data_IF_921431426263
#
_entry.id   IF_921431426263
#
_cell.length_a   1.000
_cell.length_b   1.000
_cell.length_c   1.000
_cell.angle_alpha   90.00
_cell.angle_beta   90.00
_cell.angle_gamma   90.00
#
_symmetry.space_group_name_H-M   'P 1'
#
loop_
_entity.id
_entity.type
_entity.pdbx_description
1 polymer ?
#
# COMPACT_ATOMS: atom_id res chain seq x y z
N UNK A 1 10.62 28.80 4.67
CA UNK A 1 10.40 28.38 6.00
C UNK A 1 11.64 26.62 6.56
N UNK A 2 11.21 25.97 5.23
CA UNK A 2 12.24 24.75 5.56
C UNK A 2 13.61 25.02 5.81
N UNK A 3 14.53 25.99 4.68
CA UNK A 3 15.83 26.34 5.36
C UNK A 3 16.39 26.53 6.64
N UNK A 4 15.38 27.52 7.30
CA UNK A 4 15.66 27.37 8.62
C UNK A 4 15.31 26.79 9.72
N UNK A 5 15.33 25.44 9.83
CA UNK A 5 15.07 24.05 10.57
C UNK A 5 15.13 23.29 10.47
N UNK A 6 15.74 22.86 9.13
CA UNK A 6 16.45 21.28 8.65
C UNK A 6 17.51 21.55 9.69
N UNK A 7 18.74 22.23 10.09
CA UNK A 7 19.77 22.10 10.58
C UNK A 7 19.25 21.79 12.46
N UNK A 8 18.54 21.85 12.79
CA UNK A 8 18.42 22.02 13.85
C UNK A 8 17.28 20.17 14.28
N UNK A 9 16.92 20.01 13.16
CA UNK A 9 15.95 18.73 13.33
C UNK A 9 16.86 17.60 13.87
N UNK A 10 16.25 16.83 14.79
CA UNK A 10 16.60 15.09 15.19
C UNK A 10 17.02 14.51 13.68
N UNK A 11 17.60 13.71 13.72
CA UNK A 11 17.81 12.36 12.77
C UNK A 11 17.16 11.81 12.18
N UNK A 12 16.18 11.50 13.13
CA UNK A 12 14.69 10.87 12.73
C UNK A 12 13.85 12.04 12.13
N UNK A 13 13.57 12.81 12.21
CA UNK A 13 12.53 14.08 11.63
C UNK A 13 13.28 14.58 10.25
N UNK A 14 14.52 14.45 9.87
CA UNK A 14 15.14 14.73 8.73
C UNK A 14 14.84 13.48 8.10
N UNK A 15 15.19 11.99 8.27
CA UNK A 15 14.89 10.84 7.72
C UNK A 15 13.52 10.98 6.87
N UNK A 16 12.47 11.30 7.65
CA UNK A 16 11.00 11.61 7.36
C UNK A 16 11.02 12.82 6.39
N UNK A 17 11.28 13.72 6.34
CA UNK A 17 11.57 14.61 5.19
C UNK A 17 12.05 14.14 4.26
N UNK A 18 13.01 13.84 3.91
CA UNK A 18 13.75 12.78 2.83
C UNK A 18 12.98 11.74 2.37
N UNK A 19 12.15 10.94 2.90
CA UNK A 19 11.31 9.80 3.03
C UNK A 19 10.43 10.23 1.77
N UNK A 20 10.12 11.45 2.54
CA UNK A 20 8.21 12.05 1.77
C UNK A 20 8.69 12.74 0.50
N UNK A 21 9.77 13.44 1.20
CA UNK A 21 10.54 14.59 -0.54
C UNK A 21 10.41 13.64 -1.86
N UNK A 22 11.56 12.29 -1.37
CA UNK A 22 11.95 11.31 -2.85
C UNK A 22 10.24 10.46 -3.56
N UNK A 23 9.56 10.12 -2.52
CA UNK A 23 8.74 9.92 -2.13
C UNK A 23 7.65 10.59 -3.53
N UNK A 24 7.76 11.81 -3.27
CA UNK A 24 6.75 12.95 -3.87
C UNK A 24 7.12 12.96 -5.06
N UNK A 25 9.40 13.39 -5.56
CA UNK A 25 9.58 13.18 -6.25
C UNK A 25 9.45 12.22 -7.24
N UNK A 26 9.81 11.06 -7.17
CA UNK A 26 9.15 9.74 -7.60
C UNK A 26 8.02 10.10 -8.38
N UNK A 27 6.86 10.28 -7.62
CA UNK A 27 5.38 10.33 -8.16
C UNK A 27 5.31 11.39 -9.07
N UNK A 28 6.32 12.71 -9.27
CA UNK A 28 6.71 13.41 -10.25
C UNK A 28 7.13 13.55 -11.29
N UNK A 29 8.15 12.57 -11.14
CA UNK A 29 9.09 12.75 -11.70
C UNK A 29 9.61 11.39 -12.80
N UNK A 30 9.20 10.45 -12.04
CA UNK A 30 10.01 9.02 -12.87
C UNK A 30 12.11 8.87 -12.91
N UNK A 31 12.70 9.98 -12.03
CA UNK A 31 13.86 9.97 -12.33
C UNK A 31 14.30 9.16 -11.32
N UNK A 32 15.02 7.69 -12.13
CA UNK A 32 16.20 6.81 -11.70
C UNK A 32 17.45 7.95 -10.61
N UNK A 33 16.94 7.71 -9.26
CA UNK A 33 18.20 7.20 -8.54
C UNK A 33 17.50 5.95 -7.79
N UNK A 34 18.75 5.49 -7.69
CA UNK A 34 19.17 3.86 -7.42
C UNK A 34 18.34 4.03 -6.13
N UNK A 35 17.78 3.85 -5.04
CA UNK A 35 16.94 4.08 -3.86
C UNK A 35 17.66 3.32 -3.03
N UNK A 36 18.40 2.03 -3.08
CA UNK A 36 18.91 0.65 -2.37
C UNK A 36 19.81 1.73 -1.67
N UNK A 37 21.04 2.29 -2.33
CA UNK A 37 21.92 2.59 -0.79
C UNK A 37 22.03 3.36 0.14
N UNK A 38 21.51 4.29 0.08
CA UNK A 38 20.95 5.62 1.32
C UNK A 38 20.20 5.17 2.16
N UNK A 39 19.23 3.82 1.49
CA UNK A 39 18.35 3.39 2.81
C UNK A 39 18.18 2.36 3.36
N UNK A 40 19.32 1.27 2.43
CA UNK A 40 19.26 0.17 2.61
C UNK A 40 19.19 -0.69 4.51
N UNK A 41 20.46 0.40 4.81
CA UNK A 41 21.05 0.02 6.37
C UNK A 41 19.73 0.42 6.93
N UNK A 42 18.77 1.67 6.95
CA UNK A 42 16.99 1.68 7.24
C UNK A 42 16.61 0.35 7.02
N UNK A 43 16.38 -0.17 6.33
CA UNK A 43 15.54 -1.32 5.99
C UNK A 43 15.97 -2.33 6.51
N UNK A 44 17.29 -2.61 6.35
CA UNK A 44 18.02 -3.42 7.12
C UNK A 44 17.64 -3.48 8.93
N UNK A 45 17.91 -2.01 9.38
CA UNK A 45 16.97 -2.02 10.74
C UNK A 45 15.63 -2.66 10.61
N UNK A 46 14.90 -2.30 9.99
CA UNK A 46 13.71 -2.54 10.09
C UNK A 46 12.87 -3.82 9.90
N UNK A 47 13.75 -4.81 9.37
CA UNK A 47 13.67 -6.09 9.05
C UNK A 47 14.00 -6.76 10.87
N UNK A 48 14.71 -6.27 11.76
CA UNK A 48 15.18 -6.74 13.08
C UNK A 48 14.13 -6.34 13.88
N UNK A 49 13.15 -5.36 13.82
CA UNK A 49 11.97 -4.60 14.48
C UNK A 49 10.83 -5.67 14.74
N UNK A 50 10.18 -5.32 16.23
CA UNK A 50 8.80 -5.98 15.71
C UNK A 50 7.87 -5.19 15.89
N UNK A 51 8.17 -4.26 16.83
CA UNK A 51 6.95 -3.04 16.86
C UNK A 51 7.67 -1.99 15.78
N UNK A 52 6.89 -1.61 14.91
CA UNK A 52 7.42 -0.44 14.05
C UNK A 52 7.01 1.51 14.51
N UNK A 53 8.23 2.33 14.19
CA UNK A 53 7.28 3.80 14.45
C UNK A 53 6.88 3.96 13.32
N UNK A 54 6.09 5.60 13.08
CA UNK A 54 5.85 5.94 11.84
C UNK A 54 6.73 5.98 10.77
N UNK A 55 8.29 5.87 11.15
CA UNK A 55 9.54 6.40 10.14
C UNK A 55 9.53 4.78 9.68
N UNK A 56 9.56 3.87 10.29
CA UNK A 56 9.68 2.45 9.89
C UNK A 56 8.42 2.26 8.88
N UNK A 57 7.65 2.83 9.21
CA UNK A 57 6.33 2.49 8.15
C UNK A 57 6.00 3.35 6.58
N UNK A 58 6.55 4.59 6.92
CA UNK A 58 7.12 5.83 6.11
C UNK A 58 8.25 4.93 4.97
N UNK A 59 9.04 4.40 5.54
CA UNK A 59 9.93 4.00 5.37
C UNK A 59 9.70 2.28 3.75
N UNK A 60 9.24 1.80 4.54
CA UNK A 60 8.43 0.39 4.72
C UNK A 60 7.71 0.39 3.09
N UNK A 61 6.77 1.45 3.50
CA UNK A 61 6.11 2.46 2.47
C UNK A 61 6.32 2.65 0.62
N UNK A 62 7.45 3.48 0.99
CA UNK A 62 8.49 3.76 0.20
C UNK A 62 9.23 2.99 -0.81
N UNK A 63 9.75 1.72 0.21
CA UNK A 63 10.40 0.75 -0.54
C UNK A 63 9.53 -0.16 -1.90
N UNK A 64 8.34 -0.20 -0.96
CA UNK A 64 7.46 -0.91 -1.07
C UNK A 64 6.35 -0.51 -2.83
N UNK A 65 6.56 1.13 -2.83
CA UNK A 65 6.12 1.62 -3.41
C UNK A 65 7.15 1.52 -5.18
N UNK A 66 8.52 1.52 -4.54
CA UNK A 66 9.58 1.36 -5.41
C UNK A 66 9.48 -0.35 -6.15
N UNK A 67 9.05 -1.48 -5.29
CA UNK A 67 9.06 -2.63 -5.81
C UNK A 67 7.80 -2.85 -7.05
N UNK A 68 6.75 -1.55 -7.26
CA UNK A 68 5.88 -1.85 -7.98
C UNK A 68 6.12 -1.74 -9.63
N UNK A 69 7.42 -0.73 -9.99
CA UNK A 69 7.98 -0.39 -11.26
C UNK A 69 9.31 -1.40 -11.53
N UNK A 70 9.59 -1.50 -10.71
CA UNK A 70 10.81 -2.33 -10.36
C UNK A 70 11.23 -4.23 -9.93
N UNK A 71 12.09 -5.17 -10.47
CA UNK A 71 12.19 -6.50 -9.61
C UNK A 71 12.43 -5.74 -8.17
N UNK A 72 12.22 -6.76 -7.76
CA UNK A 72 12.43 -6.52 -5.95
C UNK A 72 12.99 -7.74 -5.33
N UNK A 73 13.66 -8.06 -4.02
CA UNK A 73 13.61 -8.88 -3.19
C UNK A 73 12.35 -9.24 -2.60
N UNK A 74 11.96 -10.52 -3.03
CA UNK A 74 10.33 -11.18 -2.76
C UNK A 74 10.44 -11.53 -1.25
N UNK A 75 11.69 -11.92 -0.79
CA UNK A 75 12.09 -12.74 0.27
C UNK A 75 11.84 -11.25 1.60
N UNK A 76 12.25 -10.26 1.04
CA UNK A 76 12.55 -9.11 1.71
C UNK A 76 10.62 -8.33 1.98
N UNK A 77 10.07 -8.31 0.69
CA UNK A 77 8.48 -8.15 1.01
C UNK A 77 7.49 -8.47 1.81
N UNK A 78 7.89 -10.30 1.73
CA UNK A 78 7.38 -11.31 2.59
C UNK A 78 7.45 -11.08 3.67
N UNK A 79 8.74 -10.76 3.96
CA UNK A 79 9.57 -10.48 5.70
C UNK A 79 8.33 -9.40 6.13
N UNK A 80 8.22 -8.29 5.65
CA UNK A 80 7.52 -6.94 5.76
C UNK A 80 6.41 -7.20 5.79
N UNK A 81 5.61 -7.54 5.14
CA UNK A 81 3.92 -8.64 5.09
C UNK A 81 4.11 -8.82 6.52
N UNK A 82 4.97 -10.01 6.58
CA UNK A 82 4.40 -10.36 8.07
C UNK A 82 4.22 -9.84 9.40
N UNK A 83 5.05 -9.37 9.55
CA UNK A 83 5.22 -8.19 10.34
C UNK A 83 4.11 -6.91 10.15
N UNK A 84 4.17 -6.29 9.30
CA UNK A 84 3.29 -5.21 9.11
C UNK A 84 1.95 -6.18 9.47
N UNK A 85 1.61 -7.26 9.35
CA UNK A 85 -0.07 -7.62 9.50
C UNK A 85 -0.31 -7.96 10.91
N UNK A 86 1.18 -7.74 11.90
CA UNK A 86 1.33 -8.54 13.16
C UNK A 86 1.16 -7.27 13.64
N UNK A 87 1.82 -5.79 13.16
CA UNK A 87 1.13 -4.93 14.33
C UNK A 87 0.21 -4.22 14.74
N UNK A 88 0.33 -3.62 16.05
CA UNK A 88 -1.06 -3.93 16.84
C UNK A 88 -1.21 -1.78 17.02
N UNK A 89 -2.47 -1.84 16.57
CA UNK A 89 -3.22 -0.38 16.72
C UNK A 89 -1.70 0.27 18.09
N UNK A 90 -1.78 1.62 17.26
CA UNK A 90 -1.51 2.49 18.30
C UNK A 90 -2.10 3.62 18.95
N UNK A 91 -2.06 4.40 19.65
CA UNK A 91 -2.66 5.60 20.22
C UNK A 91 -2.78 7.02 19.22
N UNK A 92 -1.97 7.06 18.28
CA UNK A 92 -1.69 8.07 17.07
C UNK A 92 -2.43 7.99 16.07
N UNK A 93 -3.36 8.56 15.62
CA UNK A 93 -4.39 8.53 14.48
C UNK A 93 -3.38 8.15 13.17
N UNK A 94 -2.03 8.81 12.90
CA UNK A 94 -1.36 9.12 11.79
C UNK A 94 -0.57 7.74 11.78
N UNK A 95 0.44 7.16 12.99
CA UNK A 95 0.59 5.72 12.90
C UNK A 95 0.16 4.92 12.13
N UNK A 96 -1.75 4.45 12.46
CA UNK A 96 -2.63 3.53 12.12
C UNK A 96 -2.73 3.89 10.54
N UNK A 97 -3.08 5.23 10.14
CA UNK A 97 -3.34 5.21 8.64
C UNK A 97 -1.96 5.23 8.01
N UNK A 98 -0.87 5.53 8.15
CA UNK A 98 0.51 5.04 7.68
C UNK A 98 0.89 3.48 7.60
N UNK A 99 0.36 3.12 8.79
CA UNK A 99 0.23 1.37 8.98
C UNK A 99 -1.22 0.96 7.59
N UNK A 100 -1.86 1.08 7.20
CA UNK A 100 -2.66 0.99 6.34
C UNK A 100 -2.24 1.48 4.94
N UNK A 101 -1.55 2.48 5.03
CA UNK A 101 -0.69 2.89 3.30
C UNK A 101 0.28 2.05 2.92
N UNK A 102 1.20 1.20 4.05
CA UNK A 102 2.22 0.57 3.79
C UNK A 102 1.06 -1.41 3.39
N UNK A 103 0.87 -1.03 4.18
CA UNK A 103 -0.17 -2.34 3.58
C UNK A 103 -0.83 -2.50 1.98
N UNK A 104 -1.38 -1.42 2.21
CA UNK A 104 -1.81 -0.99 0.31
C UNK A 104 -0.37 -0.58 -0.18
N UNK A 105 0.63 -0.48 0.00
CA UNK A 105 1.69 -0.46 -1.10
C UNK A 105 2.19 -1.85 -1.38
N UNK A 106 2.07 -2.60 -0.30
CA UNK A 106 2.23 -4.36 -0.16
C UNK A 106 1.37 -5.23 -1.10
N UNK A 107 -0.10 -4.07 -1.38
CA UNK A 107 -0.78 -4.69 -1.94
C UNK A 107 -1.14 -4.58 -3.63
N UNK A 108 0.10 -3.40 -3.95
CA UNK A 108 -0.07 -2.71 -4.61
C UNK A 108 1.37 -3.55 -5.61
N UNK A 109 2.11 -4.04 -4.71
CA UNK A 109 2.98 -4.97 -5.68
C UNK A 109 2.59 -6.28 -6.00
N UNK A 110 1.69 -6.35 -4.97
CA UNK A 110 1.14 -7.85 -6.09
C UNK A 110 0.05 -7.33 -7.06
N UNK A 111 -0.72 -6.42 -7.00
CA UNK A 111 -1.17 -5.76 -8.59
C UNK A 111 -0.55 -5.81 -9.65
N UNK A 112 0.86 -5.02 -9.40
CA UNK A 112 1.75 -4.85 -10.23
C UNK A 112 2.16 -6.21 -11.13
N UNK A 113 2.94 -7.05 -10.16
CA UNK A 113 3.52 -7.95 -10.34
C UNK A 113 2.49 -8.93 -10.93
N UNK A 114 1.29 -9.26 -10.38
CA UNK A 114 0.18 -10.16 -10.60
C UNK A 114 0.19 -11.52 -9.38
N UNK A 115 0.58 -11.22 -8.71
CA UNK A 115 0.79 -12.29 -7.54
C UNK A 115 0.04 -12.15 -6.19
N UNK A 116 -1.42 -12.55 -6.57
CA UNK A 116 -2.44 -12.34 -6.11
C UNK A 116 -2.26 -13.27 -4.61
N UNK A 117 -1.50 -14.16 -4.43
CA UNK A 117 -1.50 -15.03 -4.07
C UNK A 117 -1.50 -14.93 -2.43
N UNK A 118 -1.09 -14.14 -2.09
CA UNK A 118 -0.90 -13.52 -0.54
C UNK A 118 -1.79 -12.27 -0.28
N UNK A 119 -2.29 -11.63 -1.08
CA UNK A 119 -3.35 -10.73 -0.72
C UNK A 119 -4.21 -10.99 0.18
N UNK A 120 -4.83 -11.72 0.12
CA UNK A 120 -5.96 -11.85 0.92
C UNK A 120 -5.39 -11.68 2.62
N UNK A 121 -4.14 -12.31 3.04
CA UNK A 121 -3.76 -11.83 4.26
C UNK A 121 -3.63 -10.25 4.78
N UNK A 122 -3.15 -9.28 3.85
CA UNK A 122 -3.22 -8.09 4.15
C UNK A 122 -4.83 -7.09 3.95
N UNK A 123 -5.40 -7.54 2.96
CA UNK A 123 -7.16 -7.29 2.88
C UNK A 123 -7.68 -7.60 4.01
N UNK A 124 -7.14 -8.25 4.86
CA UNK A 124 -8.14 -9.30 5.93
C UNK A 124 -7.47 -7.87 7.28
N UNK A 125 -6.27 -7.98 7.08
CA UNK A 125 -5.42 -6.82 8.50
C UNK A 125 -6.31 -5.37 8.04
N UNK A 126 -6.40 -5.00 6.90
CA UNK A 126 -6.49 -3.76 6.58
C UNK A 126 -8.39 -3.35 6.99
N UNK A 127 -9.03 -4.53 6.63
CA UNK A 127 -10.02 -4.56 7.14
C UNK A 127 -10.40 -4.27 9.01
N UNK A 128 -9.31 -5.17 9.79
CA UNK A 128 -9.80 -4.43 10.88
C UNK A 128 -8.61 -3.22 10.91
N UNK A 129 -7.60 -3.18 10.21
CA UNK A 129 -7.24 -1.80 10.70
C UNK A 129 -8.96 -0.57 10.95
N UNK A 130 -9.16 -0.41 9.30
CA UNK A 130 -10.68 0.20 9.24
C UNK A 130 -11.34 0.64 10.12
N UNK A 131 -11.81 -0.62 10.47
CA UNK A 131 -13.05 -1.12 11.46
C UNK A 131 -12.56 -0.11 12.70
N UNK A 132 -11.36 -0.45 13.45
CA UNK A 132 -11.12 -0.04 14.18
C UNK A 132 -11.09 1.73 14.55
N UNK A 133 -10.43 1.91 13.30
CA UNK A 133 -10.05 3.07 13.54
C UNK A 133 -10.84 4.17 13.19
N UNK A 134 -11.77 3.59 12.54
CA UNK A 134 -13.30 4.65 11.53
C UNK A 134 -12.48 5.13 10.39
N UNK A 135 -11.74 4.94 9.74
CA UNK A 135 -11.01 5.37 8.41
C UNK A 135 -11.68 4.54 7.33
N UNK A 136 -13.26 4.99 6.98
CA UNK A 136 -13.85 3.83 6.70
C UNK A 136 -13.64 4.75 4.57
N UNK A 137 -13.47 6.03 4.90
CA UNK A 137 -12.88 6.30 3.51
C UNK A 137 -11.63 5.05 2.71
N UNK A 138 -11.17 4.12 3.21
CA UNK A 138 -10.58 3.43 2.46
C UNK A 138 -10.99 2.21 2.22
N UNK A 139 -11.77 1.99 2.85
CA UNK A 139 -12.90 0.56 2.45
C UNK A 139 -13.09 0.62 0.70
N UNK A 140 -13.32 1.19 -0.04
CA UNK A 140 -13.31 1.18 -1.39
C UNK A 140 -12.12 0.58 -2.65
N UNK A 141 -11.52 0.67 -1.65
CA UNK A 141 -9.71 0.63 -2.41
C UNK A 141 -9.52 -0.78 -1.86
N UNK A 142 -9.59 -1.02 -0.66
CA UNK A 142 -9.31 -2.45 -0.10
C UNK A 142 -10.44 -3.35 -0.65
N UNK A 143 -11.81 -2.77 -0.87
CA UNK A 143 -12.17 -4.27 -1.92
C UNK A 143 -11.85 -4.64 -3.45
N UNK A 144 -11.19 -3.29 -3.51
CA UNK A 144 -10.52 -3.38 -5.35
C UNK A 144 -9.52 -4.55 -4.91
N UNK A 145 -9.07 -4.86 -3.90
CA UNK A 145 -7.08 -5.39 -3.53
C UNK A 145 -8.58 -6.80 -3.65
N UNK A 146 -9.22 -7.13 -2.51
CA UNK A 146 -9.91 -8.13 -2.93
C UNK A 146 -10.58 -8.85 -3.56
N UNK A 147 -11.41 -8.03 -4.41
CA UNK A 147 -12.07 -8.54 -5.70
C UNK A 147 -10.68 -8.92 -6.48
N UNK A 148 -9.60 -8.34 -7.06
CA UNK A 148 -8.80 -8.82 -7.59
C UNK A 148 -8.19 -10.66 -7.34
N UNK A 149 -8.13 -10.22 -5.45
CA UNK A 149 -7.99 -11.29 -5.47
C UNK A 149 -8.57 -12.96 -5.54
N UNK A 150 -10.22 -12.76 -5.51
CA UNK A 150 -11.05 -13.55 -5.81
C UNK A 150 -10.94 -14.01 -7.57
N UNK A 151 -10.80 -12.76 -8.64
CA UNK A 151 -10.71 -12.68 -9.79
C UNK A 151 -10.07 -13.87 -10.36
N UNK A 152 -8.13 -13.76 -9.49
CA UNK A 152 -6.83 -14.06 -10.32
C UNK A 152 -6.31 -15.12 -9.92
N UNK A 153 -6.79 -14.93 -8.24
CA UNK A 153 -6.30 -16.38 -7.68
C UNK A 153 -7.53 -17.59 -7.42
N UNK A 154 -8.40 -17.28 -6.99
CA UNK A 154 -9.72 -18.23 -6.33
C UNK A 154 -10.35 -18.47 -8.12
N UNK A 155 -10.47 -17.51 -8.98
CA UNK A 155 -11.22 -17.80 -10.20
C UNK A 155 -12.44 -17.59 -9.67
N UNK A 156 -12.80 -16.66 -8.96
CA UNK A 156 -14.23 -16.52 -8.25
C UNK A 156 -14.25 -15.34 -9.12
N UNK A 157 -15.21 -14.92 -10.50
CA UNK A 157 -15.42 -13.96 -11.15
C UNK A 157 -16.85 -13.30 -10.14
N UNK A 158 -17.57 -14.09 -10.08
CA UNK A 158 -19.03 -13.82 -9.03
C UNK A 158 -18.69 -13.11 -7.74
N UNK A 159 -18.08 -13.40 -7.24
CA UNK A 159 -17.29 -12.79 -5.75
C UNK A 159 -16.75 -11.79 -6.46
N UNK A 160 -15.95 -11.26 -7.23
CA UNK A 160 -15.22 -10.41 -7.43
C UNK A 160 -16.19 -9.48 -7.89
N UNK A 161 -17.19 -9.59 -8.98
CA UNK A 161 -17.65 -8.59 -9.47
C UNK A 161 -18.84 -7.94 -8.36
N UNK A 162 -19.20 -9.02 -7.54
CA UNK A 162 -20.22 -8.50 -6.20
C UNK A 162 -19.38 -6.92 -5.30
N UNK A 163 -17.46 -7.33 -5.05
CA UNK A 163 -17.26 -6.85 -4.02
C UNK A 163 -16.27 -5.57 -5.21
N UNK A 164 -16.39 -5.95 -6.58
CA UNK A 164 -16.61 -4.27 -7.59
C UNK A 164 -17.52 -3.35 -7.59
N UNK A 165 -18.36 -4.32 -7.29
CA UNK A 165 -19.51 -3.58 -7.52
C UNK A 165 -20.45 -2.67 -6.02
N UNK A 166 -19.68 -3.03 -4.73
CA UNK A 166 -19.97 -3.17 -3.34
C UNK A 166 -18.85 -1.80 -3.29
N UNK A 167 -17.52 -1.73 -3.94
CA UNK A 167 -16.67 -0.80 -4.37
C UNK A 167 -16.95 0.39 -4.47
N UNK A 168 -17.91 0.38 -5.73
CA UNK A 168 -18.08 1.66 -6.62
C UNK A 168 -19.37 2.07 -5.70
N UNK A 169 -20.14 1.27 -5.23
CA UNK A 169 -21.58 2.42 -4.64
C UNK A 169 -21.03 2.72 -3.08
N UNK A 170 -20.02 2.21 -2.66
CA UNK A 170 -19.34 3.10 -1.06
C UNK A 170 -18.74 4.52 -1.53
N UNK A 171 -18.08 3.93 -2.96
CA UNK A 171 -17.02 5.15 -3.43
C UNK A 171 -17.88 6.54 -4.17
N UNK A 172 -18.80 6.36 -4.68
CA UNK A 172 -19.92 6.89 -4.71
C UNK A 172 -20.53 8.02 -3.68
N UNK A 173 -20.38 6.72 -2.11
CA UNK A 173 -21.69 7.98 -1.57
C UNK A 173 -19.75 8.95 -0.74
N UNK A 174 -18.65 8.43 -1.07
CA UNK A 174 -17.82 9.37 -0.99
C UNK A 174 -17.34 10.58 -1.21
N UNK A 175 -18.25 10.23 -2.98
CA UNK A 175 -17.72 11.42 -3.44
C UNK A 175 -16.91 11.57 -4.30
N UNK A 176 -15.31 11.51 -4.13
CA UNK A 176 -14.10 11.37 -4.89
C UNK A 176 -14.39 10.78 -6.68
N UNK A 177 -14.73 11.54 -7.52
CA UNK A 177 -15.12 11.38 -9.06
C UNK A 177 -13.89 10.94 -9.67
N UNK A 178 -12.78 11.18 -9.31
CA UNK A 178 -11.43 11.09 -9.67
C UNK A 178 -11.45 9.16 -9.87
N UNK A 179 -11.19 8.85 -8.49
CA UNK A 179 -11.38 7.60 -7.69
C UNK A 179 -12.34 6.58 -8.59
N UNK A 180 -13.76 7.21 -8.56
CA UNK A 180 -14.19 6.39 -8.91
C UNK A 180 -14.24 5.78 -10.84
N UNK A 181 -14.06 6.75 -11.23
CA UNK A 181 -13.74 6.94 -12.65
C UNK A 181 -13.17 5.69 -12.87
N UNK A 182 -11.49 5.75 -12.39
CA UNK A 182 -10.74 4.76 -12.20
C UNK A 182 -11.07 3.37 -11.99
N UNK A 183 -11.72 3.30 -10.38
CA UNK A 183 -12.07 1.59 -10.11
C UNK A 183 -12.75 1.23 -11.13
N UNK A 184 -13.74 2.03 -12.64
CA UNK A 184 -14.70 1.91 -13.05
C UNK A 184 -14.11 1.17 -14.24
N UNK A 185 -13.62 1.85 -14.81
CA UNK A 185 -12.25 1.27 -15.97
C UNK A 185 -11.66 0.04 -15.14
N UNK A 186 -11.11 0.29 -14.24
CA UNK A 186 -10.49 -0.84 -13.89
C UNK A 186 -11.00 -2.31 -13.77
N UNK A 187 -12.36 -2.49 -12.62
CA UNK A 187 -13.09 -3.36 -13.12
C UNK A 187 -13.68 -3.83 -14.74
N UNK A 188 -13.70 -3.25 -15.89
CA UNK A 188 -14.03 -3.41 -16.74
C UNK A 188 -13.08 -4.34 -17.58
N UNK A 189 -11.33 -3.47 -17.26
CA UNK A 189 -10.13 -3.83 -17.93
C UNK A 189 -10.10 -5.50 -17.38
N UNK A 190 -10.22 -5.71 -16.39
CA UNK A 190 -9.98 -7.31 -15.17
C UNK A 190 -11.20 -8.23 -15.54
N UNK A 191 -12.46 -7.48 -15.54
CA UNK A 191 -13.67 -8.55 -15.96
C UNK A 191 -13.05 -9.12 -17.27
N UNK A 192 -13.12 -8.27 -18.49
CA UNK A 192 -12.75 -8.44 -19.80
C UNK A 192 -11.62 -9.12 -19.79
N UNK A 193 -10.06 -9.54 -19.75
CA UNK A 193 -8.81 -10.09 -19.47
C UNK A 193 -9.34 -10.90 -18.70
N UNK A 194 -9.99 -11.81 -17.61
CA UNK A 194 -10.41 -12.94 -17.21
C UNK A 194 -10.85 -13.43 -17.71
N UNK A 195 -11.32 -13.40 -19.07
CA UNK A 195 -12.25 -14.16 -20.19
C UNK A 195 -11.22 -14.47 -21.58
N UNK A 196 -10.02 -13.43 -21.51
CA UNK A 196 -9.35 -14.72 -22.34
C UNK A 196 -8.29 -15.74 -22.01
N UNK A 197 -8.71 -15.86 -20.89
CA UNK A 197 -7.95 -16.63 -19.80
C UNK A 197 -8.35 -18.10 -19.70
N UNK A 198 -10.05 -18.29 -20.53
CA UNK A 198 -10.30 -19.61 -20.70
C UNK A 198 -10.30 -20.59 -22.02
#
# INVERSE_FOLDING_TARGET
LYEKYIDILPEDELLTIDIIERTLNFMISEEESLIESVFEDYLIQALKKESYSLNDLLLISYYAFRCQDYDYDKEKIEKFRHKLIKQELQGDELFNVELIGALSAIAGIYVMHHDYKEMKSVVDKMYVLIDKTLQQAYKPAVLVFEAKYYLFYENNRDKATELYNTATVLAEAFGDQVFIKNLKMEMENDLDTSNESK
#
